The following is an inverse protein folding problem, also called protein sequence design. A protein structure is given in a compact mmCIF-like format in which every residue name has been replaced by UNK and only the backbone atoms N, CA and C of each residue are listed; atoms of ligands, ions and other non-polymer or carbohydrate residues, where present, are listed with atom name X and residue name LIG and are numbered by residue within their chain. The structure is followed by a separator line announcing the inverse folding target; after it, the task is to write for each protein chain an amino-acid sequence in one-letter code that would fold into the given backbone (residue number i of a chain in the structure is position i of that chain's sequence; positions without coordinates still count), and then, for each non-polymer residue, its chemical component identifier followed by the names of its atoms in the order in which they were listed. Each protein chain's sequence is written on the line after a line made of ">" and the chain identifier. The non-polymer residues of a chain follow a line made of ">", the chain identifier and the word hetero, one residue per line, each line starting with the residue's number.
data_IF_536250590556
#
_entry.id   IF_536250590556
#
_cell.length_a   1.000
_cell.length_b   1.000
_cell.length_c   1.000
_cell.angle_alpha   90.00
_cell.angle_beta   90.00
_cell.angle_gamma   90.00
#
_symmetry.space_group_name_H-M   'P 1'
#
loop_
_entity.id
_entity.type
_entity.pdbx_description
1 polymer ?
#
# COMPACT_ATOMS: atom_id res chain seq x y z
N UNK A 1 10.30 -6.04 -12.24
CA UNK A 1 9.20 -5.31 -12.99
C UNK A 1 9.40 -4.15 -13.50
N UNK A 2 9.49 -3.01 -12.98
CA UNK A 2 9.24 -1.47 -13.50
C UNK A 2 10.41 -1.64 -14.57
N UNK A 3 11.84 -1.97 -14.71
CA UNK A 3 12.64 -1.53 -16.06
C UNK A 3 11.92 -2.33 -17.12
N UNK A 4 11.61 -3.65 -17.23
CA UNK A 4 10.76 -4.61 -17.80
C UNK A 4 9.99 -4.16 -18.50
N UNK A 5 8.75 -3.00 -17.85
CA UNK A 5 7.79 -2.86 -18.28
C UNK A 5 7.79 -0.87 -18.86
N UNK A 6 9.10 -0.56 -18.62
CA UNK A 6 9.52 0.79 -18.74
C UNK A 6 8.24 1.57 -18.18
N UNK A 7 8.00 1.30 -16.88
CA UNK A 7 7.58 1.86 -16.32
C UNK A 7 7.90 3.41 -16.00
N UNK A 8 7.12 4.65 -15.64
CA UNK A 8 7.39 6.15 -15.06
C UNK A 8 7.25 6.50 -14.00
N UNK A 9 6.53 5.94 -13.41
CA UNK A 9 6.02 6.41 -11.83
C UNK A 9 5.78 4.88 -11.05
N UNK A 10 6.39 5.42 -10.10
CA UNK A 10 5.85 4.28 -8.77
C UNK A 10 4.51 4.45 -7.87
N UNK A 11 3.72 3.51 -7.30
CA UNK A 11 2.76 3.94 -6.77
C UNK A 11 2.59 3.16 -5.69
N UNK A 12 3.24 3.03 -4.05
CA UNK A 12 3.30 2.33 -3.45
C UNK A 12 1.56 2.47 -2.90
N UNK A 13 1.00 1.20 -2.82
CA UNK A 13 -0.23 1.17 -2.41
C UNK A 13 -0.67 0.93 -0.64
N UNK A 14 0.00 1.81 -0.14
CA UNK A 14 0.02 1.63 1.27
C UNK A 14 0.78 0.38 2.23
N UNK A 15 1.07 0.87 3.04
CA UNK A 15 0.93 0.04 4.56
C UNK A 15 3.08 -0.80 4.24
N UNK A 16 3.26 0.42 3.64
CA UNK A 16 4.80 0.35 3.64
C UNK A 16 5.49 0.15 5.43
N UNK A 17 4.70 0.77 5.92
CA UNK A 17 5.36 0.35 7.32
C UNK A 17 4.30 -0.47 8.18
N UNK A 18 4.25 -1.28 8.90
CA UNK A 18 3.73 -2.07 9.92
C UNK A 18 2.68 -1.11 11.23
N UNK A 19 3.89 -0.39 11.92
CA UNK A 19 3.15 0.13 13.21
C UNK A 19 2.42 -0.81 13.89
N UNK A 20 3.64 -2.40 14.09
CA UNK A 20 2.43 -3.11 15.02
C UNK A 20 2.74 -2.80 16.96
N UNK A 21 3.91 -1.58 16.92
CA UNK A 21 3.69 -1.71 18.18
C UNK A 21 2.47 -0.36 18.65
N UNK A 22 2.20 0.20 17.63
CA UNK A 22 1.09 1.12 17.55
C UNK A 22 -0.15 0.72 17.24
N UNK A 23 -0.33 -0.25 17.45
CA UNK A 23 -1.47 -0.98 16.69
C UNK A 23 -2.32 -1.03 18.17
N UNK A 24 -3.74 -0.82 18.07
CA UNK A 24 -4.67 -0.89 18.78
C UNK A 24 -5.22 -2.25 19.40
N UNK A 25 -4.71 -2.92 18.88
CA UNK A 25 -4.72 -4.53 18.90
C UNK A 25 -3.58 -5.01 20.31
N UNK A 26 -3.91 -5.92 20.74
CA UNK A 26 -2.79 -6.61 21.95
C UNK A 26 -1.41 -6.94 21.41
N UNK A 27 -0.21 -5.95 21.60
CA UNK A 27 1.29 -6.48 21.01
C UNK A 27 1.85 -7.55 21.99
N UNK A 28 2.20 -8.25 21.36
CA UNK A 28 2.96 -9.25 22.00
C UNK A 28 4.52 -8.93 22.93
N UNK A 29 4.50 -9.67 24.04
CA UNK A 29 5.61 -9.07 24.93
C UNK A 29 6.97 -9.20 24.28
N UNK A 30 7.15 -10.50 23.04
CA UNK A 30 8.42 -10.80 22.20
C UNK A 30 8.63 -10.05 21.11
N UNK A 31 7.72 -9.37 21.06
CA UNK A 31 7.83 -8.45 19.46
C UNK A 31 8.88 -7.10 19.67
N UNK A 32 9.14 -6.81 18.45
CA UNK A 32 10.04 -5.40 18.42
C UNK A 32 9.60 -4.20 19.02
N UNK A 33 10.22 -3.58 19.89
CA UNK A 33 9.69 -2.26 20.29
C UNK A 33 9.24 -1.68 19.58
N UNK A 34 8.83 -0.33 19.48
CA UNK A 34 8.48 1.44 19.12
C UNK A 34 9.63 1.63 18.01
N UNK A 35 10.59 1.73 18.59
CA UNK A 35 11.89 2.48 18.44
C UNK A 35 12.41 1.23 17.56
N UNK A 36 12.76 0.12 17.97
CA UNK A 36 13.12 -1.18 16.79
C UNK A 36 12.47 -1.03 15.79
N UNK A 37 10.93 -0.98 15.50
CA UNK A 37 9.94 -1.06 14.53
C UNK A 37 10.55 0.25 13.49
N UNK A 38 10.85 0.94 13.85
CA UNK A 38 11.21 2.81 13.38
C UNK A 38 12.08 2.28 13.09
N UNK A 39 13.27 2.30 13.72
CA UNK A 39 14.73 1.99 12.67
C UNK A 39 14.78 0.76 12.01
N UNK A 40 13.91 -0.05 12.07
CA UNK A 40 13.60 -1.25 11.03
C UNK A 40 12.97 -0.82 9.75
N UNK A 41 12.36 -0.05 9.78
CA UNK A 41 11.25 0.52 8.71
C UNK A 41 12.14 1.79 8.10
N UNK A 42 13.08 2.51 8.81
CA UNK A 42 13.53 3.59 8.00
C UNK A 42 14.87 2.94 7.22
N UNK A 43 15.49 2.09 7.98
CA UNK A 43 16.10 1.22 6.51
C UNK A 43 15.46 0.68 5.93
N UNK A 44 14.88 -0.10 5.91
CA UNK A 44 14.37 -1.01 4.73
C UNK A 44 13.76 0.33 3.59
N UNK A 45 12.71 1.44 4.15
CA UNK A 45 13.05 2.22 3.37
C UNK A 45 13.44 2.98 2.43
N UNK A 46 14.76 3.46 3.01
CA UNK A 46 15.97 3.75 2.62
C UNK A 46 16.31 3.29 1.44
N UNK A 47 16.28 1.75 1.15
CA UNK A 47 16.83 1.07 -0.02
C UNK A 47 15.77 1.19 -0.97
N UNK A 48 14.26 1.65 -0.53
CA UNK A 48 13.43 1.52 -1.92
C UNK A 48 13.63 3.45 -2.11
N UNK A 49 13.84 4.20 -1.02
CA UNK A 49 14.12 5.55 -1.55
C UNK A 49 15.46 5.73 -2.62
N UNK A 50 16.14 4.75 -2.40
CA UNK A 50 17.26 4.65 -3.34
C UNK A 50 17.20 4.04 -4.68
N UNK A 51 16.15 3.10 -4.60
CA UNK A 51 15.81 2.72 -5.95
C UNK A 51 14.86 3.89 -7.05
N UNK A 52 13.85 4.20 -5.98
CA UNK A 52 12.79 4.94 -6.13
C UNK A 52 12.71 6.21 -5.84
N UNK A 53 13.70 7.56 -5.82
CA UNK A 53 13.82 8.89 -5.73
C UNK A 53 12.63 9.46 -5.34
N UNK A 54 11.47 9.17 -6.93
CA UNK A 54 10.34 10.09 -6.35
C UNK A 54 9.15 8.83 -6.51
N UNK A 55 8.23 9.24 -6.12
CA UNK A 55 7.21 7.63 -5.97
C UNK A 55 5.85 8.85 -4.88
N UNK A 56 4.72 8.16 -4.96
CA UNK A 56 3.26 8.36 -4.19
C UNK A 56 3.41 6.87 -3.00
N UNK A 57 3.00 7.32 -2.10
CA UNK A 57 2.62 6.78 -1.28
C UNK A 57 0.71 6.76 -0.76
N UNK A 58 0.31 5.77 -1.25
CA UNK A 58 -1.14 5.80 -0.89
C UNK A 58 -1.07 5.57 0.56
N UNK A 59 -1.37 6.42 1.65
CA UNK A 59 -1.47 6.02 2.90
C UNK A 59 -2.34 4.84 3.44
N UNK A 60 -1.60 4.09 3.72
CA UNK A 60 -2.66 2.72 4.31
C UNK A 60 -3.00 3.06 5.51
N UNK A 61 -4.08 2.20 6.65
CA UNK A 61 -4.09 1.52 7.90
C UNK A 61 -2.86 1.79 8.82
N UNK A 62 -2.31 0.67 8.25
CA UNK A 62 -0.86 0.75 9.13
C UNK A 62 -0.04 1.97 9.31
N UNK A 63 -0.11 2.54 8.07
CA UNK A 63 0.93 4.10 7.76
C UNK A 63 0.44 5.07 8.68
N UNK A 64 -0.82 5.17 9.19
CA UNK A 64 -1.44 6.20 9.59
C UNK A 64 -1.49 5.98 10.94
N UNK A 65 -0.85 4.69 11.49
CA UNK A 65 -1.35 4.40 13.23
C UNK A 65 -0.70 5.64 14.08
N UNK A 66 0.16 5.90 13.77
CA UNK A 66 1.26 6.71 14.61
C UNK A 66 0.00 7.94 15.05
N UNK A 67 0.22 8.30 14.11
CA UNK A 67 -0.32 9.71 13.87
C UNK A 67 -2.05 9.15 14.09
N UNK A 68 -2.42 8.84 14.55
CA UNK A 68 -3.70 8.31 14.58
C UNK A 68 -3.78 8.07 16.35
N UNK A 69 -2.65 7.29 16.82
CA UNK A 69 -2.24 7.28 18.09
C UNK A 69 -2.02 8.73 18.87
N UNK A 70 -0.94 9.75 17.92
CA UNK A 70 -1.00 10.84 18.67
C UNK A 70 -2.14 11.83 18.67
N UNK A 71 -2.99 12.07 17.77
CA UNK A 71 -4.10 12.68 17.85
C UNK A 71 -5.43 11.98 18.77
N UNK A 72 -5.25 11.13 18.96
CA UNK A 72 -6.16 10.52 20.27
C UNK A 72 -5.37 10.99 21.69
N UNK A 73 -4.57 11.27 21.69
CA UNK A 73 -3.49 11.18 22.66
C UNK A 73 -3.65 12.93 22.94
N UNK A 74 -4.35 14.04 22.33
CA UNK A 74 -4.36 15.24 21.81
C UNK A 74 -3.05 15.79 21.87
N UNK A 75 -2.06 14.83 20.83
CA UNK A 75 -0.62 15.89 20.45
C UNK A 75 -1.04 16.48 19.24
N UNK A 76 -0.81 18.38 19.07
CA UNK A 76 -0.57 19.21 18.71
C UNK A 76 -0.22 18.63 16.85
N UNK A 77 -0.72 18.39 15.69
CA UNK A 77 0.11 18.03 14.67
C UNK A 77 1.50 18.79 14.38
N UNK A 78 1.50 20.22 14.65
CA UNK A 78 2.72 20.32 14.56
C UNK A 78 3.54 19.84 15.71
N UNK A 79 3.82 19.01 16.28
CA UNK A 79 4.89 18.60 17.35
C UNK A 79 5.38 17.00 16.41
N UNK A 80 4.07 16.90 15.61
CA UNK A 80 4.45 15.65 14.88
C UNK A 80 5.48 15.70 13.63
N UNK A 81 6.91 15.17 13.53
CA UNK A 81 7.25 15.29 12.42
C UNK A 81 6.63 14.61 11.23
N UNK A 82 6.61 14.87 9.70
CA UNK A 82 6.18 14.34 8.51
C UNK A 82 7.03 12.76 8.21
N UNK A 83 5.86 12.39 7.25
CA UNK A 83 6.62 10.91 7.13
C UNK A 83 7.83 11.01 6.61
N UNK A 84 8.12 12.20 5.34
CA UNK A 84 9.40 12.24 4.38
C UNK A 84 10.50 12.70 5.87
N UNK A 85 9.60 13.54 6.64
CA UNK A 85 11.29 13.55 7.98
C UNK A 85 11.59 12.71 8.66
N UNK A 86 10.43 11.87 8.73
CA UNK A 86 10.42 10.59 9.74
C UNK A 86 11.36 9.37 9.10
N UNK A 87 11.23 9.13 7.72
CA UNK A 87 11.24 8.25 6.99
C UNK A 87 12.79 8.35 6.07
N UNK A 88 12.56 9.66 6.00
CA UNK A 88 14.42 10.25 5.20
C UNK A 88 13.78 10.10 3.66
N UNK A 89 12.39 10.17 3.30
CA UNK A 89 11.67 10.41 1.30
C UNK A 89 11.65 11.57 0.99
N UNK A 90 11.63 11.59 -0.25
CA UNK A 90 10.74 12.79 -0.52
C UNK A 90 9.41 12.55 -1.84
N UNK A 91 8.88 11.80 -0.99
CA UNK A 91 7.70 11.20 -1.72
C UNK A 91 6.18 11.77 -1.68
N UNK A 92 5.35 11.88 -2.50
CA UNK A 92 4.30 12.21 -2.44
C UNK A 92 3.52 11.40 -1.48
N UNK A 93 3.08 11.55 -0.23
CA UNK A 93 2.27 10.53 0.66
C UNK A 93 0.75 11.21 0.62
N UNK A 94 -0.27 10.52 0.40
CA UNK A 94 -1.33 10.76 0.16
C UNK A 94 -2.83 10.02 0.05
N UNK A 95 -3.88 10.20 0.24
CA UNK A 95 -4.67 9.04 0.72
C UNK A 95 -5.37 8.69 -0.72
N UNK A 96 -5.29 9.50 -1.96
CA UNK A 96 -5.59 9.12 -3.23
C UNK A 96 -4.92 9.76 -4.39
N UNK A 97 -3.96 9.15 -5.49
CA UNK A 97 -3.83 9.66 -6.60
C UNK A 97 -4.89 9.40 -8.00
N UNK A 98 -4.49 10.10 -8.94
CA UNK A 98 -5.20 9.54 -10.32
C UNK A 98 -4.15 10.07 -11.44
N UNK A 99 -3.93 9.30 -11.99
CA UNK A 99 -2.86 9.22 -13.50
C UNK A 99 -3.92 8.28 -14.39
N UNK A 100 -3.84 9.03 -15.68
CA UNK A 100 -4.86 8.00 -16.76
C UNK A 100 -5.95 8.33 -16.77
N UNK A 101 -6.71 8.76 -15.75
CA UNK A 101 -8.40 8.18 -15.82
C UNK A 101 -8.12 7.23 -14.20
N UNK A 102 -6.61 6.58 -14.36
CA UNK A 102 -7.62 5.64 -13.31
C UNK A 102 -6.79 6.07 -11.83
N UNK A 103 -7.71 5.44 -10.93
CA UNK A 103 -7.64 5.57 -9.22
C UNK A 103 -6.53 5.12 -8.64
N UNK A 104 -5.95 5.23 -7.71
CA UNK A 104 -5.20 4.39 -7.22
C UNK A 104 -5.41 4.72 -5.43
N UNK A 105 -5.92 3.69 -4.65
CA UNK A 105 -6.19 4.07 -3.34
C UNK A 105 -5.93 2.58 -2.59
N UNK A 106 -6.02 2.44 -1.17
CA UNK A 106 -5.14 1.81 -0.30
C UNK A 106 -6.65 0.24 -0.59
N UNK A 107 -7.51 0.68 -0.56
CA UNK A 107 -8.57 -0.06 -0.31
C UNK A 107 -9.53 -0.26 1.08
N UNK A 108 -9.29 0.02 2.30
CA UNK A 108 -9.96 -0.55 3.26
C UNK A 108 -11.47 -0.56 3.11
N UNK A 109 -11.84 -0.50 2.30
CA UNK A 109 -13.46 0.15 2.32
C UNK A 109 -14.37 -0.85 1.20
N UNK A 110 -13.39 -1.71 0.99
CA UNK A 110 -13.63 -3.22 -0.15
C UNK A 110 -13.19 -3.64 -1.10
N UNK A 111 -13.34 -4.01 -1.80
CA UNK A 111 -12.41 -4.57 -3.36
C UNK A 111 -12.14 -3.72 -4.26
N UNK A 112 -11.59 -4.03 -5.77
CA UNK A 112 -11.29 -3.35 -6.54
C UNK A 112 -12.13 -2.88 -7.24
N UNK A 113 -13.21 -4.26 -7.50
CA UNK A 113 -14.00 -4.20 -8.91
C UNK A 113 -15.28 -3.56 -7.93
N UNK A 114 -15.98 -3.57 -7.06
CA UNK A 114 -16.90 -2.75 -6.36
C UNK A 114 -16.71 -1.35 -5.82
N UNK A 115 -15.45 -0.73 -6.19
CA UNK A 115 -15.39 0.38 -5.72
C UNK A 115 -15.02 1.10 -7.22
N UNK A 116 -14.39 0.61 -8.64
CA UNK A 116 -14.41 0.58 -9.91
C UNK A 116 -15.68 0.92 -10.23
N UNK A 117 -17.04 0.09 -9.92
CA UNK A 117 -18.11 0.36 -10.71
C UNK A 117 -19.03 1.07 -9.61
N UNK A 118 -19.02 1.46 -8.35
CA UNK A 118 -19.54 2.52 -7.89
C UNK A 118 -18.92 3.66 -8.06
N UNK A 119 -17.43 4.23 -8.42
CA UNK A 119 -17.45 5.14 -8.80
C UNK A 119 -17.57 5.43 -10.42
N UNK A 120 -17.15 4.37 -11.12
CA UNK A 120 -17.46 4.30 -12.39
C UNK A 120 -15.53 5.15 -13.00
N UNK A 121 -14.81 4.37 -12.24
CA UNK A 121 -13.38 4.73 -12.87
C UNK A 121 -12.77 3.51 -12.26
N UNK A 122 -11.69 3.53 -13.28
CA UNK A 122 -10.83 2.15 -13.18
C UNK A 122 -10.12 2.71 -11.74
N UNK A 123 -9.29 1.85 -11.36
CA UNK A 123 -9.18 1.49 -9.84
C UNK A 123 -8.01 0.43 -9.75
N UNK A 124 -7.14 1.27 -8.89
CA UNK A 124 -6.33 -0.16 -8.70
C UNK A 124 -6.26 -0.09 -6.87
N UNK A 125 -6.07 -0.69 -5.85
CA UNK A 125 -5.85 -1.02 -4.72
C UNK A 125 -5.37 -2.36 -4.53
N UNK A 126 -4.93 -2.02 -3.09
CA UNK A 126 -4.07 -3.49 -2.56
C UNK A 126 -5.35 -3.90 -0.70
N UNK A 127 -4.24 -3.49 -0.03
CA UNK A 127 -4.70 -4.10 1.52
C UNK A 127 -5.48 -5.15 1.40
N UNK A 128 -5.98 -6.14 0.77
CA UNK A 128 -6.77 -7.54 0.37
C UNK A 128 -5.31 -8.25 0.35
N UNK A 129 -4.94 -8.95 1.27
CA UNK A 129 -3.53 -9.44 0.94
C UNK A 129 -3.30 -10.63 0.24
N UNK A 130 -4.73 -11.56 -0.07
CA UNK A 130 -5.13 -12.95 -0.48
C UNK A 130 -5.95 -12.63 -1.26
N UNK A 131 -5.84 -11.76 -2.61
CA UNK A 131 -6.41 -11.74 -3.68
C UNK A 131 -5.77 -10.78 -4.37
N UNK A 132 -5.72 -11.31 -5.81
CA UNK A 132 -4.56 -10.81 -6.40
C UNK A 132 -5.39 -10.58 -8.13
N UNK A 133 -6.19 -9.83 -8.77
CA UNK A 133 -6.87 -10.36 -10.21
C UNK A 133 -7.20 -8.54 -10.74
N UNK A 134 -7.48 -8.53 -11.81
CA UNK A 134 -7.98 -7.62 -12.82
C UNK A 134 -9.57 -8.46 -13.09
N UNK A 135 -10.29 -7.09 -12.94
CA UNK A 135 -11.90 -7.51 -13.28
C UNK A 135 -11.92 -6.45 -14.49
N UNK A 136 -12.91 -6.25 -15.63
CA UNK A 136 -13.34 -5.64 -16.33
C UNK A 136 -14.98 -5.37 -16.74
N UNK A 137 -14.76 -4.24 -16.33
CA UNK A 137 -16.99 -3.89 -15.89
C UNK A 137 -17.16 -3.06 -17.61
N UNK A 138 -17.55 -3.82 -18.57
CA UNK A 138 -18.16 -3.02 -19.64
C UNK A 138 -19.52 -2.72 -19.79
N UNK A 139 -19.89 -1.37 -20.19
CA UNK A 139 -21.12 -0.99 -20.66
C UNK A 139 -20.87 -0.60 -22.02
N UNK A 140 -22.07 0.02 -22.80
CA UNK A 140 -22.09 -0.07 -24.03
C UNK A 140 -20.88 1.20 -24.65
N UNK A 141 -20.87 1.76 -23.89
CA UNK A 141 -20.05 3.25 -24.09
C UNK A 141 -18.53 3.08 -23.97
N UNK A 142 -18.64 2.59 -22.48
CA UNK A 142 -17.07 2.81 -21.73
C UNK A 142 -16.60 1.59 -20.82
N UNK A 143 -15.16 1.38 -20.91
CA UNK A 143 -15.01 0.11 -19.86
C UNK A 143 -14.34 0.92 -18.77
N UNK A 144 -14.47 0.18 -17.19
CA UNK A 144 -13.36 0.41 -16.62
C UNK A 144 -12.71 -0.65 -15.44
N UNK A 145 -11.74 -1.16 -15.17
CA UNK A 145 -11.29 -1.81 -14.55
C UNK A 145 -11.03 -1.94 -13.10
N UNK A 146 -11.35 -2.89 -11.77
CA UNK A 146 -11.13 -3.17 -11.29
C UNK A 146 -9.42 -3.72 -10.68
N UNK A 147 -8.38 -3.36 -10.28
CA UNK A 147 -7.59 -4.16 -10.30
C UNK A 147 -6.85 -4.31 -8.64
N UNK A 148 -7.32 -5.45 -8.12
CA UNK A 148 -6.95 -5.60 -6.69
C UNK A 148 -4.96 -6.04 -6.89
N UNK A 149 -4.54 -5.71 -6.47
CA UNK A 149 -2.71 -5.86 -6.84
C UNK A 149 -2.36 -6.86 -5.00
N UNK A 150 -1.45 -7.89 -5.72
CA UNK A 150 -0.50 -8.55 -4.71
C UNK A 150 0.06 -7.62 -3.42
N UNK A 151 0.43 -8.33 -2.48
CA UNK A 151 1.33 -7.59 -1.41
C UNK A 151 2.91 -7.88 -1.24
N UNK A 152 3.36 -6.74 -0.42
CA UNK A 152 4.76 -7.22 -0.28
C UNK A 152 5.45 -7.88 0.28
N UNK A 153 4.55 -8.88 1.31
CA UNK A 153 4.50 -9.16 2.37
C UNK A 153 4.84 -10.93 1.93
N UNK A 154 5.40 -11.80 2.94
CA UNK A 154 4.69 -13.32 2.71
C UNK A 154 4.66 -13.99 4.28
N UNK A 155 3.80 -15.06 4.22
CA UNK A 155 3.05 -15.56 5.44
C UNK A 155 4.20 -15.86 6.34
N UNK A 156 5.58 -16.18 5.90
CA UNK A 156 6.81 -16.21 6.91
C UNK A 156 7.44 -15.19 7.47
N UNK A 157 7.09 -13.75 7.06
CA UNK A 157 7.75 -12.81 7.49
C UNK A 157 7.71 -12.14 8.94
N UNK A 158 7.78 -11.63 9.87
CA UNK A 158 7.58 -10.51 11.38
C UNK A 158 6.17 -10.14 10.56
N UNK A 159 6.05 -9.42 10.27
CA UNK A 159 5.48 -8.37 9.77
C UNK A 159 3.40 -9.18 9.37
N UNK A 160 3.85 -10.43 8.88
CA UNK A 160 2.80 -11.26 8.92
C UNK A 160 2.45 -12.11 9.89
N UNK A 161 2.29 -11.96 10.82
CA UNK A 161 2.26 -12.66 12.32
C UNK A 161 1.03 -12.94 12.56
N UNK A 162 -0.01 -11.65 12.76
CA UNK A 162 -1.43 -11.47 12.74
C UNK A 162 -1.99 -12.37 11.42
N UNK A 163 -1.47 -12.48 10.04
CA UNK A 163 -2.00 -13.24 9.37
C UNK A 163 -1.70 -14.86 9.43
N UNK A 164 -0.86 -15.55 9.89
CA UNK A 164 -0.32 -16.53 9.54
C UNK A 164 -1.04 -17.59 9.92
N UNK A 165 -2.04 -17.96 10.22
CA UNK A 165 -3.15 -18.88 10.27
C UNK A 165 -4.61 -18.16 9.18
N UNK A 166 -4.28 -17.47 7.94
CA UNK A 166 -5.09 -17.32 7.14
C UNK A 166 -4.04 -17.72 5.92
N UNK A 167 -5.29 -17.23 4.67
CA UNK A 167 -4.79 -18.16 3.39
C UNK A 167 -3.59 -17.42 2.98
N UNK A 168 -2.65 -18.06 2.23
CA UNK A 168 -1.48 -17.90 1.26
C UNK A 168 -1.88 -15.81 0.91
N UNK A 169 -0.64 -15.59 1.09
CA UNK A 169 -0.72 -14.03 0.20
C UNK A 169 -0.24 -14.14 -1.00
N UNK A 170 -1.01 -13.27 -2.08
CA UNK A 170 -1.08 -13.04 -3.27
C UNK A 170 0.40 -12.18 -3.64
N UNK A 171 1.33 -12.85 -3.83
CA UNK A 171 2.76 -12.35 -3.85
C UNK A 171 2.83 -11.22 -5.15
N UNK A 172 2.88 -9.59 -5.16
CA UNK A 172 3.24 -9.44 -6.35
C UNK A 172 3.02 -8.14 -6.34
N UNK A 173 3.10 -7.30 -8.02
CA UNK A 173 2.89 -5.96 -7.74
C UNK A 173 1.67 -5.64 -9.39
N UNK A 174 1.00 -4.77 -9.54
CA UNK A 174 0.95 -4.18 -10.43
C UNK A 174 1.18 -2.92 -11.49
N UNK A 175 0.97 -3.38 -12.94
CA UNK A 175 1.09 -2.70 -13.70
C UNK A 175 0.13 -1.98 -14.70
N UNK A 176 0.40 -0.86 -14.81
CA UNK A 176 -0.96 -0.03 -15.64
C UNK A 176 0.03 0.56 -16.93
N UNK A 177 -0.28 0.76 -17.93
CA UNK A 177 0.15 1.18 -19.20
C UNK A 177 -1.14 2.02 -19.74
N UNK A 178 -0.39 3.58 -20.09
CA UNK A 178 -1.91 4.28 -20.66
C UNK A 178 -3.00 4.29 -20.04
N UNK A 179 -3.23 4.02 -18.81
CA UNK A 179 -4.51 3.76 -18.31
C UNK A 179 -5.39 3.04 -18.85
N UNK A 180 -5.19 1.94 -19.78
CA UNK A 180 -6.17 1.03 -20.47
C UNK A 180 -5.71 0.08 -20.86
N UNK A 181 -4.32 -1.11 -19.66
CA UNK A 181 -3.95 -2.14 -19.99
C UNK A 181 -3.70 -2.15 -18.32
N UNK A 182 -3.83 -2.88 -17.63
CA UNK A 182 -3.62 -3.01 -16.51
C UNK A 182 -3.02 -4.61 -15.99
N UNK A 183 -1.95 -5.48 -15.54
CA UNK A 183 -1.32 -6.41 -15.59
C UNK A 183 -1.04 -6.49 -14.17
N UNK A 184 -1.25 -7.97 -13.66
CA UNK A 184 -0.73 -8.10 -12.22
C UNK A 184 0.42 -9.33 -12.47
N UNK A 185 1.55 -8.98 -11.98
CA UNK A 185 3.07 -9.28 -12.10
C UNK A 185 3.01 -10.43 -10.69
N UNK A 186 2.29 -11.60 -10.86
CA UNK A 186 2.67 -12.47 -9.44
C UNK A 186 4.05 -13.29 -9.53
N UNK A 187 4.52 -13.73 -8.27
CA UNK A 187 5.72 -13.98 -8.05
C UNK A 187 5.30 -15.66 -8.11
N UNK A 188 6.35 -16.39 -8.62
CA UNK A 188 6.25 -18.13 -9.01
C UNK A 188 6.52 -18.42 -7.86
N UNK A 189 5.28 -19.82 -7.61
CA UNK A 189 4.97 -20.13 -6.56
C UNK A 189 6.30 -21.88 -5.67
#
# INVERSE_FOLDING_TARGET
>A
TYAKYLCNQVIFIGDIIDNHYSSYHETSSDALGGADELDYAIQTVSHWNRAFPKADVIIGNHDRMVMRKAQTSAIPTMWIKSYNEVLGTKWNWVERVVYDNVQYIHGEGGTARTKAKNDMMSTVQGHIHTQAYIEWMVGRNFRVFGMQVGCGIDTTSYAAAYAKHFKKQAIGCGVVLGGHTAINCLMEL
#
